data_IF_334344675453
#
_entry.id   IF_334344675453
#
_cell.length_a   1.000
_cell.length_b   1.000
_cell.length_c   1.000
_cell.angle_alpha   90.00
_cell.angle_beta   90.00
_cell.angle_gamma   90.00
#
_symmetry.space_group_name_H-M   'P 1'
#
loop_
_entity.id
_entity.type
_entity.pdbx_description
1 polymer ?
#
# COMPACT_ATOMS: atom_id res chain seq x y z
N UNK A 1 -9.42 13.55 -2.41
CA UNK A 1 -8.56 14.52 -1.94
C UNK A 1 -6.64 14.79 -2.21
N UNK A 2 -6.41 14.13 -3.03
CA UNK A 2 -5.02 13.88 -3.56
C UNK A 2 -5.12 14.87 -4.95
N UNK A 3 -5.97 14.35 -5.47
CA UNK A 3 -6.35 15.06 -6.79
C UNK A 3 -6.89 16.30 -6.79
N UNK A 4 -7.28 16.76 -6.13
CA UNK A 4 -7.48 18.12 -5.56
C UNK A 4 -6.24 19.15 -5.14
N UNK A 5 -5.67 18.69 -4.38
CA UNK A 5 -4.24 18.74 -3.93
C UNK A 5 -3.02 18.80 -4.92
N UNK A 6 -3.31 17.83 -5.29
CA UNK A 6 -1.93 17.76 -6.99
C UNK A 6 -2.37 18.81 -7.70
N UNK A 7 -3.78 19.50 -7.85
CA UNK A 7 -4.44 20.43 -9.10
C UNK A 7 -4.10 21.35 -8.48
N UNK A 8 -4.65 21.66 -7.42
CA UNK A 8 -3.82 23.01 -6.52
C UNK A 8 -2.28 23.55 -6.50
N UNK A 9 -1.37 22.60 -6.73
CA UNK A 9 -0.23 22.74 -6.43
C UNK A 9 0.57 23.44 -8.18
N UNK A 10 1.31 24.60 -7.98
CA UNK A 10 1.85 25.22 -8.64
C UNK A 10 3.25 24.45 -8.99
N UNK A 11 3.07 23.59 -10.10
CA UNK A 11 3.99 22.58 -10.19
C UNK A 11 3.63 21.02 -10.88
N UNK A 12 4.32 20.13 -11.49
CA UNK A 12 4.46 18.85 -11.63
C UNK A 12 4.28 18.20 -10.41
N UNK A 13 3.03 17.74 -10.58
CA UNK A 13 2.33 16.37 -9.44
C UNK A 13 2.59 15.47 -9.95
N UNK A 14 2.99 14.16 -8.71
CA UNK A 14 2.93 12.75 -9.07
C UNK A 14 1.58 12.34 -8.24
N UNK A 15 0.35 11.13 -9.24
CA UNK A 15 -0.17 10.08 -8.15
C UNK A 15 -0.02 9.27 -8.68
N UNK A 16 0.49 7.91 -7.53
CA UNK A 16 0.87 6.27 -7.81
C UNK A 16 -0.12 6.09 -6.93
N UNK A 17 -0.78 5.41 -8.03
CA UNK A 17 -2.41 4.89 -7.52
C UNK A 17 -2.39 3.24 -7.41
N UNK A 18 -2.87 2.56 -6.87
CA UNK A 18 -2.96 0.70 -6.82
C UNK A 18 -3.99 0.34 -7.31
N UNK A 19 -4.19 -0.42 -8.10
CA UNK A 19 -5.62 -0.93 -8.50
C UNK A 19 -5.22 -2.75 -8.82
N UNK A 20 -6.04 -3.48 -8.22
CA UNK A 20 -6.36 -4.74 -8.99
C UNK A 20 -6.35 -4.60 -10.39
N UNK A 21 -5.68 -5.71 -10.86
CA UNK A 21 -5.32 -5.91 -12.40
C UNK A 21 -6.45 -7.18 -12.24
N UNK A 22 -6.93 -7.57 -14.18
CA UNK A 22 -8.28 -8.38 -14.20
C UNK A 22 -7.42 -9.87 -14.99
N UNK A 23 -5.94 -9.44 -15.42
CA UNK A 23 -4.90 -10.12 -15.45
C UNK A 23 -4.39 -11.30 -14.53
N UNK A 24 -4.35 -10.61 -13.51
CA UNK A 24 -3.51 -11.32 -11.99
C UNK A 24 -4.42 -12.18 -11.23
N UNK A 25 -6.02 -10.89 -11.32
CA UNK A 25 -7.30 -11.93 -10.61
C UNK A 25 -7.12 -11.59 -9.24
N UNK A 26 -8.44 -11.17 -8.58
CA UNK A 26 -8.77 -11.73 -7.37
C UNK A 26 -9.82 -13.11 -6.89
N UNK A 27 -8.94 -13.67 -5.74
CA UNK A 27 -9.74 -14.80 -5.89
C UNK A 27 -11.04 -14.66 -5.44
N UNK A 28 -11.89 -14.05 -4.57
CA UNK A 28 -12.98 -13.39 -4.46
C UNK A 28 -13.76 -13.25 -5.74
N UNK A 29 -12.92 -12.68 -7.25
CA UNK A 29 -13.72 -12.00 -8.15
C UNK A 29 -13.89 -10.43 -7.95
N UNK A 30 -13.47 -10.34 -9.58
CA UNK A 30 -13.27 -8.76 -9.48
C UNK A 30 -13.79 -7.42 -9.13
N UNK A 31 -15.34 -8.31 -9.11
CA UNK A 31 -16.17 -7.87 -8.45
C UNK A 31 -16.14 -6.93 -6.60
N UNK A 32 -15.04 -7.77 -6.44
CA UNK A 32 -14.74 -7.54 -5.19
C UNK A 32 -13.23 -6.45 -5.27
N UNK A 33 -12.81 -5.82 -5.78
CA UNK A 33 -11.68 -4.76 -6.77
C UNK A 33 -11.91 -3.93 -5.23
N UNK A 34 -12.81 -3.27 -5.11
CA UNK A 34 -13.16 -2.03 -4.00
C UNK A 34 -12.72 -2.60 -2.83
N UNK A 35 -12.94 -3.74 -2.30
CA UNK A 35 -12.66 -3.99 -0.89
C UNK A 35 -11.35 -5.00 -1.09
N UNK A 36 -10.86 -5.35 -1.93
CA UNK A 36 -9.04 -6.19 -2.21
C UNK A 36 -8.42 -4.23 -2.36
N UNK A 37 -8.82 -3.36 -3.08
CA UNK A 37 -7.83 -2.22 -2.85
C UNK A 37 -7.88 -1.68 -0.84
N UNK A 38 -9.14 -1.76 -0.51
CA UNK A 38 -9.18 -1.37 0.61
C UNK A 38 -8.08 -1.71 1.83
N UNK A 39 -7.92 -3.42 1.30
CA UNK A 39 -7.55 -4.90 2.77
C UNK A 39 -5.78 -4.61 2.04
N UNK A 40 -5.97 -4.01 0.76
CA UNK A 40 -4.08 -3.83 0.66
C UNK A 40 -3.83 -3.10 1.83
N UNK A 41 -4.40 -1.78 1.76
CA UNK A 41 -3.93 -0.51 3.33
C UNK A 41 -4.09 -0.92 4.38
N UNK A 42 -5.43 -1.73 4.57
CA UNK A 42 -5.59 -2.46 5.97
C UNK A 42 -4.35 -3.22 6.06
N UNK A 43 -3.34 -3.98 5.66
CA UNK A 43 -2.50 -5.27 5.56
C UNK A 43 -0.88 -4.44 5.41
N UNK A 44 -1.20 -3.23 5.05
CA UNK A 44 -0.23 -2.85 5.03
C UNK A 44 0.75 -2.92 3.40
N UNK A 45 0.10 -3.60 2.65
CA UNK A 45 0.46 -3.88 1.59
C UNK A 45 1.03 -2.85 0.44
N UNK A 46 0.02 -1.80 0.99
CA UNK A 46 0.43 -0.76 -0.25
C UNK A 46 -0.52 0.53 0.95
N UNK A 47 0.82 2.15 1.33
CA UNK A 47 0.79 2.81 1.97
C UNK A 47 0.27 4.24 1.48
N UNK A 48 -0.70 4.48 1.98
CA UNK A 48 -1.28 6.10 1.19
C UNK A 48 -0.67 7.02 2.43
N UNK A 49 0.19 8.20 1.39
CA UNK A 49 0.89 8.99 1.74
C UNK A 49 1.06 10.22 0.89
N UNK A 50 0.87 11.49 1.10
CA UNK A 50 0.93 12.45 0.38
C UNK A 50 2.51 13.39 0.89
N UNK A 51 3.06 14.11 0.00
CA UNK A 51 4.41 14.79 0.24
C UNK A 51 4.17 16.14 -0.43
N UNK A 52 3.80 17.30 0.48
CA UNK A 52 3.28 18.92 -0.08
C UNK A 52 4.37 19.48 0.63
N UNK A 53 4.93 20.09 -0.27
CA UNK A 53 5.61 21.24 -0.17
C UNK A 53 5.57 22.42 0.07
N UNK A 54 4.49 23.10 0.06
CA UNK A 54 3.85 24.14 0.78
C UNK A 54 3.63 24.64 2.40
N UNK A 55 3.52 22.65 2.78
CA UNK A 55 3.86 22.83 4.50
C UNK A 55 5.18 23.08 4.92
N UNK A 56 6.08 22.80 4.33
CA UNK A 56 7.45 22.63 4.75
C UNK A 56 7.65 24.39 4.54
N UNK A 57 7.12 25.04 3.88
CA UNK A 57 7.29 26.62 3.06
C UNK A 57 7.00 27.23 4.44
N UNK A 58 5.78 26.82 5.54
CA UNK A 58 5.08 27.19 6.82
C UNK A 58 5.53 26.71 7.80
N UNK A 59 6.71 25.79 7.48
CA UNK A 59 7.36 25.15 8.86
C UNK A 59 6.80 24.04 9.49
N UNK A 60 5.89 23.52 8.36
CA UNK A 60 4.93 22.20 8.71
C UNK A 60 5.88 21.45 8.59
N UNK A 61 5.41 19.40 8.61
CA UNK A 61 5.96 18.70 8.21
C UNK A 61 6.08 18.55 6.90
N UNK A 62 6.59 18.48 5.57
CA UNK A 62 5.55 18.28 4.15
C UNK A 62 4.94 16.90 4.08
N UNK A 63 5.64 16.05 4.73
CA UNK A 63 5.27 14.14 4.87
C UNK A 63 3.96 14.18 5.59
N UNK A 64 2.86 13.36 4.66
CA UNK A 64 1.56 13.04 5.34
C UNK A 64 1.65 11.83 5.55
N UNK A 65 1.45 11.22 6.41
CA UNK A 65 0.73 9.58 6.37
C UNK A 65 -0.25 9.37 6.61
N UNK A 66 -1.34 9.14 5.63
CA UNK A 66 -2.49 9.10 5.53
C UNK A 66 -2.52 7.36 6.27
N UNK A 67 -2.31 6.37 5.50
CA UNK A 67 -2.39 5.32 6.26
C UNK A 67 -2.26 5.07 7.53
N UNK A 68 -3.20 4.71 8.54
CA UNK A 68 -2.97 3.84 10.00
C UNK A 68 -2.30 2.49 9.99
N UNK A 69 -2.02 2.22 11.10
CA UNK A 69 -1.29 1.08 11.67
C UNK A 69 -2.14 0.30 10.72
N UNK A 70 -1.65 -1.25 10.34
CA UNK A 70 -2.13 -2.31 9.98
C UNK A 70 -2.77 -3.24 10.44
N UNK A 71 -4.10 -3.49 10.05
CA UNK A 71 -5.11 -4.34 11.24
C UNK A 71 -5.39 -5.39 10.63
N UNK A 72 -4.72 -6.11 9.03
CA UNK A 72 -4.96 -6.96 8.87
C UNK A 72 -3.95 -7.77 8.49
N UNK A 73 -3.89 -9.12 8.24
CA UNK A 73 -2.84 -9.84 8.04
C UNK A 73 -2.37 -9.94 6.67
N UNK A 74 -1.37 -9.63 6.66
CA UNK A 74 -0.40 -9.31 5.65
C UNK A 74 -0.46 -10.40 4.18
N UNK A 75 0.05 -11.39 4.76
CA UNK A 75 -0.32 -13.32 4.70
C UNK A 75 -1.20 -13.53 3.74
N UNK A 76 -2.65 -13.14 4.63
CA UNK A 76 -3.88 -13.42 4.07
C UNK A 76 -4.46 -12.56 3.10
N UNK A 77 -4.33 -11.38 2.99
CA UNK A 77 -4.48 -10.85 1.62
C UNK A 77 -3.39 -11.05 0.44
N UNK A 78 -2.29 -11.38 0.76
CA UNK A 78 -1.70 -12.04 -0.49
C UNK A 78 -2.33 -13.62 -0.92
N UNK A 79 -2.95 -14.47 -0.24
CA UNK A 79 -3.70 -15.54 -0.63
C UNK A 79 -4.76 -14.95 -1.00
N UNK A 80 -5.16 -13.67 -1.13
CA UNK A 80 -6.88 -13.36 -1.81
C UNK A 80 -6.32 -12.88 -3.36
N UNK A 81 -4.84 -12.85 -3.38
CA UNK A 81 -4.27 -12.28 -4.52
C UNK A 81 -4.31 -13.60 -5.93
N UNK A 82 -4.71 -13.77 -6.70
CA UNK A 82 -3.99 -15.39 -7.40
C UNK A 82 -3.15 -15.41 -7.86
N UNK A 83 -2.05 -14.33 -8.15
CA UNK A 83 -0.57 -14.37 -8.78
C UNK A 83 0.57 -15.14 -7.24
N UNK A 84 -0.07 -14.69 -6.26
CA UNK A 84 0.45 -15.19 -5.08
C UNK A 84 0.32 -16.76 -4.09
N UNK A 85 -1.07 -16.60 -5.00
CA UNK A 85 -1.76 -18.21 -4.82
C UNK A 85 -1.10 -19.00 -5.48
N UNK A 86 -0.84 -18.82 -6.96
CA UNK A 86 -0.47 -19.35 -7.94
C UNK A 86 0.84 -19.90 -7.02
N UNK A 87 1.97 -18.92 -6.80
CA UNK A 87 3.08 -19.52 -5.78
C UNK A 87 3.50 -20.76 -4.79
N UNK A 88 2.60 -19.83 -3.78
CA UNK A 88 1.99 -21.10 -2.59
C UNK A 88 1.43 -22.71 -3.53
N UNK A 89 0.66 -22.62 -4.45
CA UNK A 89 0.27 -23.83 -4.87
C UNK A 89 1.82 -24.59 -5.42
N UNK A 90 2.81 -23.67 -6.44
CA UNK A 90 3.63 -24.29 -7.35
C UNK A 90 5.05 -24.97 -6.36
N UNK A 91 4.91 -23.49 -5.19
CA UNK A 91 6.59 -23.92 -4.84
C UNK A 91 6.29 -22.93 -3.28
N UNK A 92 5.43 -24.30 -2.45
CA UNK A 92 4.80 -23.73 -0.76
C UNK A 92 5.69 -23.15 -0.01
N UNK A 93 7.34 -24.11 -0.02
CA UNK A 93 7.67 -23.84 0.84
C UNK A 93 8.95 -22.04 0.83
N UNK A 94 8.92 -21.97 -0.48
CA UNK A 94 9.54 -21.06 -1.15
C UNK A 94 8.69 -19.37 -1.11
N UNK A 95 7.17 -20.00 -1.22
CA UNK A 95 5.73 -19.54 -1.12
C UNK A 95 6.20 -18.22 0.27
N UNK A 96 6.25 -19.39 1.53
CA UNK A 96 6.06 -19.08 2.74
C UNK A 96 7.55 -18.26 3.20
N UNK A 97 8.72 -18.49 2.75
CA UNK A 97 9.63 -17.90 3.11
C UNK A 97 9.75 -16.54 2.43
N UNK A 98 9.00 -16.34 1.03
CA UNK A 98 8.86 -15.13 0.23
C UNK A 98 7.69 -14.04 1.17
N UNK A 99 6.69 -15.24 1.32
CA UNK A 99 5.46 -13.94 2.45
C UNK A 99 5.95 -13.77 3.86
N UNK A 100 6.57 -14.10 4.55
CA UNK A 100 7.23 -13.86 5.63
C UNK A 100 8.25 -12.77 5.75
N UNK A 101 9.09 -13.04 4.34
CA UNK A 101 10.13 -11.46 4.34
C UNK A 101 9.87 -10.28 3.93
N UNK A 102 7.99 -10.91 2.69
CA UNK A 102 7.69 -9.27 2.23
C UNK A 102 6.65 -8.62 3.92
N UNK A 103 6.51 -9.37 4.24
CA UNK A 103 5.31 -8.82 5.64
C UNK A 103 5.91 -8.66 6.34
N UNK A 104 7.21 -8.53 7.23
CA UNK A 104 8.42 -7.98 7.31
C UNK A 104 9.43 -6.78 6.91
N UNK A 105 9.15 -6.84 5.70
CA UNK A 105 9.65 -5.47 4.64
C UNK A 105 8.85 -4.52 4.69
N UNK A 106 7.01 -5.40 4.63
CA UNK A 106 6.24 -3.80 4.66
C UNK A 106 5.95 -3.62 6.38
N UNK A 107 6.24 -4.31 7.26
CA UNK A 107 6.06 -3.56 8.56
C UNK A 107 7.33 -2.45 8.61
N UNK A 108 8.70 -3.02 8.31
CA UNK A 108 9.72 -1.95 8.36
C UNK A 108 9.55 -0.64 7.84
N UNK A 109 8.77 -0.80 6.76
CA UNK A 109 8.57 0.04 5.69
C UNK A 109 7.36 1.31 6.33
N UNK A 110 6.54 1.00 6.91
CA UNK A 110 5.74 1.31 7.76
C UNK A 110 5.68 2.27 9.15
N UNK A 111 6.85 1.40 9.26
CA UNK A 111 7.61 2.32 10.69
C UNK A 111 8.41 3.33 10.00
N UNK A 112 8.86 3.20 9.26
CA UNK A 112 10.40 4.46 8.58
C UNK A 112 9.24 5.28 8.21
N UNK A 113 7.97 5.24 7.47
CA UNK A 113 6.97 6.24 7.40
C UNK A 113 6.34 6.97 8.34
N UNK A 114 6.47 6.15 9.02
CA UNK A 114 5.90 6.89 10.41
C UNK A 114 6.45 7.99 11.28
N UNK A 115 7.97 7.46 11.05
CA UNK A 115 8.97 7.77 11.63
C UNK A 115 9.13 9.46 11.48
N UNK A 116 9.06 9.49 9.80
CA UNK A 116 9.29 10.20 8.82
C UNK A 116 7.98 11.30 8.93
N UNK A 117 6.91 10.60 9.33
CA UNK A 117 5.76 11.41 9.53
C UNK A 117 6.03 12.34 10.59
N UNK A 118 6.23 12.07 11.83
CA UNK A 118 6.75 12.43 13.13
C UNK A 118 7.81 13.53 13.00
N UNK A 119 8.50 13.72 12.28
CA UNK A 119 9.74 14.98 12.57
C UNK A 119 8.94 16.15 11.90
#
# INVERSE_FOLDING_TARGET
KALVEAEVHDGPSLILAYAPCINHGIRKGMGKAVEEEKNAVLSGYWHLFRFIPERGREGENPFVLDSGEPKLSYEEFLKGELRYERLLRENPERAETLFAKAAQKAKEKYEKLREISLQ
#
